data_IF_902137566964
#
_entry.id   IF_902137566964
#
_cell.length_a   1.000
_cell.length_b   1.000
_cell.length_c   1.000
_cell.angle_alpha   90.00
_cell.angle_beta   90.00
_cell.angle_gamma   90.00
#
_symmetry.space_group_name_H-M   'P 1'
#
loop_
_entity.id
_entity.type
_entity.pdbx_description
1 polymer ?
#
# COMPACT_ATOMS: atom_id res chain seq x y z
N UNK A 1 -11.79 1.94 -23.15
CA UNK A 1 -11.15 0.59 -22.21
C UNK A 1 -11.66 0.42 -20.94
N UNK A 2 -12.03 -0.54 -20.83
CA UNK A 2 -12.89 -1.49 -19.32
C UNK A 2 -11.45 -0.63 -18.34
N UNK A 3 -11.94 -0.95 -16.87
CA UNK A 3 -11.14 -0.10 -15.85
C UNK A 3 -10.32 -1.36 -15.41
N UNK A 4 -10.03 -2.57 -15.72
CA UNK A 4 -8.88 -3.17 -15.47
C UNK A 4 -7.91 -3.99 -16.45
N UNK A 5 -8.63 -3.39 -17.88
CA UNK A 5 -8.28 -2.99 -19.45
C UNK A 5 -6.73 -2.34 -19.26
N UNK A 6 -7.68 -1.23 -18.55
CA UNK A 6 -6.75 0.30 -18.25
C UNK A 6 -5.74 0.07 -17.33
N UNK A 7 -5.77 -0.18 -16.59
CA UNK A 7 -4.90 -0.83 -15.41
C UNK A 7 -3.64 -1.62 -15.73
N UNK A 8 -4.31 -2.58 -16.29
CA UNK A 8 -3.16 -3.98 -16.07
C UNK A 8 -2.13 -2.88 -17.42
N UNK A 9 -2.91 -2.52 -18.45
CA UNK A 9 -1.84 -2.38 -19.79
C UNK A 9 -1.20 -1.11 -19.23
N UNK A 10 -1.72 -0.30 -18.47
CA UNK A 10 -0.72 0.35 -17.85
C UNK A 10 0.53 0.51 -17.07
N UNK A 11 -0.18 -0.85 -15.97
CA UNK A 11 1.30 -1.73 -15.61
C UNK A 11 2.39 -2.75 -16.02
N UNK A 12 1.92 -3.08 -16.90
CA UNK A 12 2.74 -3.48 -18.60
C UNK A 12 2.89 -2.33 -19.47
N UNK A 13 3.46 -1.17 -19.22
CA UNK A 13 3.22 -0.25 -20.55
C UNK A 13 3.11 -0.22 -21.54
N UNK A 14 2.12 -0.97 -21.92
CA UNK A 14 1.10 -1.17 -23.30
C UNK A 14 0.64 0.12 -23.84
N UNK A 15 -0.08 0.73 -24.82
CA UNK A 15 -0.88 2.03 -24.71
C UNK A 15 -2.25 2.02 -23.80
N UNK A 16 -2.50 2.73 -23.62
CA UNK A 16 -3.93 3.36 -22.92
C UNK A 16 -4.77 4.39 -23.41
N UNK A 17 -5.99 4.53 -23.13
CA UNK A 17 -6.81 5.88 -23.91
C UNK A 17 -6.94 7.13 -23.16
N UNK A 18 -6.17 6.46 -21.64
CA UNK A 18 -6.09 6.92 -20.36
C UNK A 18 -5.35 7.22 -19.04
N UNK A 19 -4.92 8.46 -18.47
CA UNK A 19 -4.10 7.79 -17.23
C UNK A 19 -5.41 7.08 -16.00
N UNK A 20 -4.41 6.33 -15.51
CA UNK A 20 -5.57 5.55 -14.39
C UNK A 20 -5.31 6.07 -13.48
N UNK A 21 -6.75 5.85 -12.51
CA UNK A 21 -7.15 7.05 -10.98
C UNK A 21 -7.10 6.16 -9.93
N UNK A 22 -6.53 6.20 -9.00
CA UNK A 22 -6.66 5.11 -8.00
C UNK A 22 -7.08 6.52 -6.27
N UNK A 23 -7.94 6.46 -5.57
CA UNK A 23 -7.91 7.28 -4.21
C UNK A 23 -8.64 6.19 -3.52
N UNK A 24 -8.05 6.01 -1.86
CA UNK A 24 -8.21 5.98 -0.94
C UNK A 24 -8.05 6.44 0.42
N UNK A 25 -8.64 6.26 1.71
CA UNK A 25 -8.67 6.67 2.84
C UNK A 25 -9.01 5.78 4.32
N UNK A 26 -8.82 6.06 5.09
CA UNK A 26 -9.34 5.03 6.09
C UNK A 26 -10.34 5.40 6.98
N UNK A 27 -11.20 4.27 7.12
CA UNK A 27 -12.26 4.78 7.71
C UNK A 27 -12.92 5.03 9.45
N UNK A 28 -13.45 5.51 9.65
CA UNK A 28 -13.48 5.86 11.06
C UNK A 28 -13.64 4.61 12.27
N UNK A 29 -13.88 4.98 13.31
CA UNK A 29 -13.71 4.08 14.11
C UNK A 29 -15.02 2.96 14.17
N UNK A 30 -16.25 2.97 14.05
CA UNK A 30 -17.32 2.11 13.64
C UNK A 30 -17.36 1.19 12.52
N UNK A 31 -16.57 1.65 11.65
CA UNK A 31 -16.54 0.85 10.49
C UNK A 31 -14.89 0.48 9.88
N UNK A 32 -14.34 0.13 10.95
CA UNK A 32 -12.92 -0.57 10.78
C UNK A 32 -13.35 -2.07 10.28
N UNK A 33 -14.36 -2.86 10.84
CA UNK A 33 -14.35 -4.57 10.94
C UNK A 33 -15.58 -4.64 10.75
N UNK A 34 -15.25 -5.77 10.50
CA UNK A 34 -16.76 -6.23 9.90
C UNK A 34 -17.17 -6.31 8.78
N UNK A 35 -19.11 -6.32 9.06
CA UNK A 35 -20.00 -5.64 7.81
C UNK A 35 -19.77 -4.03 7.77
N UNK A 36 -19.58 -3.22 8.49
CA UNK A 36 -19.55 -2.05 8.74
C UNK A 36 -18.70 -1.64 7.66
N UNK A 37 -17.23 -1.96 7.93
CA UNK A 37 -16.13 -2.02 6.77
C UNK A 37 -16.69 -2.37 5.49
N UNK A 38 -16.69 -3.50 4.97
CA UNK A 38 -16.88 -3.89 3.89
C UNK A 38 -18.52 -3.10 3.29
N UNK A 39 -19.52 -2.50 4.15
CA UNK A 39 -20.24 -1.20 3.35
C UNK A 39 -19.62 -0.31 3.21
N UNK A 40 -18.51 0.42 4.25
CA UNK A 40 -17.91 2.06 3.58
C UNK A 40 -17.15 1.52 2.49
N UNK A 41 -16.58 0.48 2.19
CA UNK A 41 -16.07 0.41 0.63
C UNK A 41 -17.03 -0.01 -0.14
N UNK A 42 -17.84 0.11 0.06
CA UNK A 42 -18.72 -0.05 -1.53
C UNK A 42 -19.62 0.88 -1.19
N UNK A 43 -20.02 1.19 -0.64
CA UNK A 43 -20.26 2.57 -0.67
C UNK A 43 -19.14 3.89 -1.48
N UNK A 44 -18.12 3.85 -0.71
CA UNK A 44 -16.91 4.21 -1.81
C UNK A 44 -16.83 4.00 -3.13
N UNK A 45 -16.69 2.64 -3.36
CA UNK A 45 -16.48 2.24 -4.72
C UNK A 45 -17.50 2.25 -6.24
N UNK A 46 -18.56 1.69 -5.25
CA UNK A 46 -19.94 2.19 -6.06
C UNK A 46 -20.78 3.33 -6.32
N UNK A 47 -19.77 4.46 -5.80
CA UNK A 47 -20.57 5.85 -6.20
C UNK A 47 -19.37 6.67 -6.20
N UNK A 48 -18.06 6.58 -6.59
CA UNK A 48 -16.86 6.93 -7.37
C UNK A 48 -16.40 6.49 -8.46
N UNK A 49 -16.31 6.54 -9.34
CA UNK A 49 -15.92 6.48 -10.28
C UNK A 49 -14.01 6.16 -10.72
N UNK A 50 -13.65 5.81 -9.73
CA UNK A 50 -12.02 5.45 -9.48
C UNK A 50 -11.64 4.04 -10.62
N UNK A 51 -10.50 3.95 -10.84
CA UNK A 51 -9.92 2.76 -11.97
C UNK A 51 -9.70 1.94 -11.26
N UNK A 52 -9.62 1.71 -9.92
CA UNK A 52 -9.09 0.65 -8.74
C UNK A 52 -9.39 0.99 -7.36
N UNK A 53 -9.53 -0.39 -6.74
CA UNK A 53 -10.12 -0.40 -5.85
C UNK A 53 -9.18 -0.74 -4.53
N UNK A 54 -8.83 -0.14 -3.59
CA UNK A 54 -7.59 -0.51 -2.54
C UNK A 54 -8.27 -0.81 -1.55
N UNK A 55 -8.42 -1.96 -1.34
CA UNK A 55 -9.05 -2.58 0.10
C UNK A 55 -7.91 -2.34 1.21
N UNK A 56 -8.37 -1.55 2.20
CA UNK A 56 -8.10 -0.91 3.79
C UNK A 56 -7.87 -2.45 4.45
N UNK A 57 -6.35 -2.37 4.89
CA UNK A 57 -6.62 -3.19 6.12
C UNK A 57 -6.63 -3.05 7.53
N UNK A 58 -8.05 -1.56 7.97
CA UNK A 58 -8.03 -1.42 9.00
C UNK A 58 -8.76 -2.30 9.91
N UNK A 59 -7.76 -2.28 11.04
CA UNK A 59 -8.17 -3.09 12.54
C UNK A 59 -7.16 -4.14 12.34
N UNK A 60 -6.50 -4.16 11.21
CA UNK A 60 -5.63 -5.42 11.44
C UNK A 60 -3.99 -5.01 10.98
N UNK A 61 -3.63 -3.91 11.60
CA UNK A 61 -2.83 -3.47 12.05
C UNK A 61 -1.72 -4.28 12.49
N UNK A 62 -2.14 -4.34 14.15
CA UNK A 62 -1.13 -5.05 14.96
C UNK A 62 -1.93 -6.78 14.50
N UNK A 63 -0.22 -7.49 14.70
CA UNK A 63 0.09 -8.88 14.59
C UNK A 63 -0.78 -9.30 15.76
N UNK A 64 -1.64 -10.16 15.59
CA UNK A 64 -2.15 -10.64 16.99
C UNK A 64 -1.42 -12.00 17.93
N UNK A 65 -0.42 -12.15 17.93
CA UNK A 65 0.26 -13.06 18.18
C UNK A 65 0.67 -13.06 19.74
N UNK A 66 0.12 -13.77 20.68
CA UNK A 66 0.21 -13.47 21.92
C UNK A 66 1.91 -13.38 22.58
N UNK A 67 2.98 -14.15 22.03
CA UNK A 67 4.22 -13.80 22.32
C UNK A 67 4.68 -12.17 21.97
N UNK A 68 4.09 -12.07 20.55
CA UNK A 68 4.59 -10.37 20.36
C UNK A 68 4.10 -9.46 21.69
N UNK A 69 2.83 -9.82 22.09
CA UNK A 69 1.90 -8.68 22.92
C UNK A 69 2.98 -8.74 24.36
N UNK A 70 3.77 -9.69 24.39
CA UNK A 70 4.54 -10.17 26.00
C UNK A 70 5.91 -10.23 26.04
N UNK A 71 6.67 -10.30 24.97
CA UNK A 71 8.00 -10.22 25.06
C UNK A 71 8.71 -8.69 25.68
N UNK A 72 10.15 -9.39 26.64
CA UNK A 72 10.60 -8.02 27.22
C UNK A 72 11.88 -8.46 26.74
N UNK A 73 12.81 -9.02 26.19
CA UNK A 73 14.20 -8.99 25.72
C UNK A 73 14.14 -9.60 24.28
N UNK A 74 15.35 -9.14 23.50
CA UNK A 74 14.97 -9.74 22.16
C UNK A 74 15.73 -11.47 22.17
N UNK A 75 15.83 -12.19 22.62
CA UNK A 75 16.15 -13.44 22.63
C UNK A 75 14.75 -13.81 22.72
N UNK A 76 13.42 -13.31 23.32
CA UNK A 76 12.55 -13.85 23.57
C UNK A 76 11.64 -14.25 21.84
N UNK A 77 11.92 -13.18 20.83
CA UNK A 77 11.07 -13.75 19.21
C UNK A 77 11.66 -15.08 18.58
N UNK A 78 13.33 -15.44 19.15
CA UNK A 78 13.57 -17.06 18.87
C UNK A 78 11.72 -18.07 19.15
N UNK A 79 11.27 -17.99 19.72
CA UNK A 79 10.12 -18.40 19.87
C UNK A 79 8.69 -18.07 19.61
N UNK A 80 8.92 -17.22 18.82
CA UNK A 80 7.60 -16.50 17.94
C UNK A 80 7.38 -18.12 16.74
N UNK A 81 6.20 -17.87 16.68
CA UNK A 81 5.35 -19.62 15.48
C UNK A 81 4.41 -18.47 14.86
N UNK A 82 4.39 -19.11 13.67
CA UNK A 82 3.29 -18.52 12.90
C UNK A 82 1.38 -18.70 13.40
N UNK A 83 0.97 -17.69 13.26
CA UNK A 83 -0.25 -18.05 13.34
C UNK A 83 -0.99 -18.86 12.50
N UNK A 84 -0.66 -19.41 11.13
CA UNK A 84 -1.30 -19.97 10.48
C UNK A 84 -2.77 -19.51 9.55
N UNK A 85 -2.64 -20.31 8.52
CA UNK A 85 -3.89 -20.11 7.27
C UNK A 85 -5.17 -20.19 7.76
N UNK A 86 -5.68 -20.64 9.21
CA UNK A 86 -6.94 -20.87 10.03
C UNK A 86 -6.94 -19.72 11.07
N UNK A 87 -6.16 -19.07 11.33
CA UNK A 87 -6.39 -18.16 12.24
C UNK A 87 -6.94 -16.87 11.86
N UNK A 88 -7.56 -16.38 12.63
CA UNK A 88 -9.18 -15.45 12.40
C UNK A 88 -8.14 -14.18 11.74
N UNK A 89 -7.35 -13.52 12.28
CA UNK A 89 -6.17 -12.64 11.80
C UNK A 89 -6.56 -12.68 10.04
N UNK A 90 -5.60 -13.69 9.73
CA UNK A 90 -5.52 -14.00 7.89
C UNK A 90 -7.27 -14.00 7.54
N UNK A 91 -7.89 -15.74 8.08
CA UNK A 91 -9.38 -15.51 7.56
C UNK A 91 -10.47 -14.19 7.66
N UNK A 92 -10.57 -13.69 8.30
CA UNK A 92 -11.61 -12.17 8.27
C UNK A 92 -11.03 -11.28 7.20
N UNK A 93 -9.69 -11.11 7.17
CA UNK A 93 -8.93 -10.43 5.76
C UNK A 93 -9.28 -11.08 5.21
N UNK A 94 -9.07 -12.00 4.27
CA UNK A 94 -10.00 -12.76 3.05
C UNK A 94 -11.30 -12.86 3.06
N UNK A 95 -12.15 -12.80 4.08
CA UNK A 95 -13.59 -13.10 4.02
C UNK A 95 -13.63 -11.64 3.68
N UNK A 96 -13.16 -10.70 3.89
CA UNK A 96 -13.36 -8.87 4.00
C UNK A 96 -13.02 -8.71 2.25
N UNK A 97 -12.20 -9.04 2.23
CA UNK A 97 -12.13 -8.46 0.55
C UNK A 97 -12.86 -9.15 0.10
N UNK A 98 -13.16 -10.60 -0.33
CA UNK A 98 -14.38 -11.35 -0.71
C UNK A 98 -16.01 -10.59 -1.05
N UNK A 99 -15.94 -10.23 0.24
CA UNK A 99 -17.02 -9.55 0.62
C UNK A 99 -17.43 -8.42 -0.28
N UNK A 100 -16.60 -7.47 -0.13
CA UNK A 100 -16.12 -6.10 -0.70
C UNK A 100 -16.66 -6.95 -2.39
N UNK A 101 -15.62 -7.48 -2.82
CA UNK A 101 -15.57 -8.39 -4.32
C UNK A 101 -17.03 -8.47 -5.25
N UNK A 102 -17.68 -9.24 -4.31
CA UNK A 102 -18.72 -9.85 -4.64
C UNK A 102 -19.80 -8.51 -4.28
N UNK A 103 -20.08 -7.54 -3.86
CA UNK A 103 -20.62 -6.36 -3.35
C UNK A 103 -20.55 -5.30 -4.54
N UNK A 104 -19.18 -5.17 -5.16
CA UNK A 104 -18.59 -4.40 -6.71
C UNK A 104 -20.16 -4.79 -7.64
N UNK A 105 -20.55 -2.82 -8.01
CA UNK A 105 -21.47 -3.18 -8.91
C UNK A 105 -20.64 -3.34 -10.41
N UNK A 106 -19.43 -2.79 -10.56
CA UNK A 106 -18.45 -2.86 -11.52
C UNK A 106 -17.35 -4.48 -11.59
N UNK A 107 -17.90 -5.23 -11.69
CA UNK A 107 -16.87 -6.54 -11.45
C UNK A 107 -15.69 -6.44 -12.51
N UNK A 108 -15.60 -5.19 -13.47
CA UNK A 108 -14.51 -5.47 -13.57
C UNK A 108 -13.39 -4.03 -13.27
N UNK A 109 -14.04 -3.57 -12.10
CA UNK A 109 -12.78 -2.65 -11.45
C UNK A 109 -11.44 -3.66 -10.21
N UNK A 110 -10.50 -3.62 -10.83
CA UNK A 110 -9.62 -4.19 -10.45
C UNK A 110 -8.99 -4.26 -8.78
N UNK A 111 -8.83 -4.76 -8.37
CA UNK A 111 -8.90 -5.02 -6.76
C UNK A 111 -7.73 -5.43 -6.01
N UNK A 112 -7.31 -4.56 -5.05
CA UNK A 112 -5.61 -4.24 -4.40
C UNK A 112 -6.51 -4.36 -2.95
N UNK A 113 -5.47 -5.57 -1.85
CA UNK A 113 -5.85 -5.36 -0.66
C UNK A 113 -4.29 -4.74 0.17
N UNK A 114 -4.70 -4.19 0.89
CA UNK A 114 -3.43 -3.13 1.76
C UNK A 114 -3.03 -4.51 2.85
N UNK A 115 -1.28 -4.87 2.41
CA UNK A 115 -0.65 -5.64 3.48
C UNK A 115 0.03 -4.48 3.76
N UNK A 116 0.60 -4.96 5.41
CA UNK A 116 1.95 -4.08 6.42
C UNK A 116 2.31 -4.96 6.08
N UNK A 117 4.22 -4.72 5.86
CA UNK A 117 5.11 -5.45 5.86
C UNK A 117 5.30 -5.92 7.10
N UNK A 118 6.35 -7.12 7.55
CA UNK A 118 6.58 -7.23 9.06
C UNK A 118 7.05 -6.63 9.89
N UNK A 119 8.01 -5.72 9.39
CA UNK A 119 8.81 -4.89 10.61
C UNK A 119 7.29 -3.45 10.93
N UNK A 120 6.37 -3.43 9.71
CA UNK A 120 5.49 -2.98 10.25
C UNK A 120 4.49 -3.46 11.50
N UNK A 121 4.14 -4.50 11.37
CA UNK A 121 2.65 -5.14 11.62
C UNK A 121 3.64 -5.71 13.02
N UNK A 122 4.88 -5.95 14.23
CA UNK A 122 5.70 -6.14 14.65
C UNK A 122 5.50 -4.97 15.84
N UNK A 123 5.84 -3.55 15.09
CA UNK A 123 5.53 -2.45 15.79
C UNK A 123 4.66 -1.99 16.35
N UNK A 124 3.52 -2.31 14.69
CA UNK A 124 1.70 -2.36 15.92
C UNK A 124 1.55 -2.99 16.35
N UNK A 125 1.85 -4.08 16.90
CA UNK A 125 1.38 -5.72 17.61
C UNK A 125 2.19 -5.29 19.12
N UNK A 126 3.16 -3.76 18.93
CA UNK A 126 3.97 -4.03 20.15
C UNK A 126 4.35 -2.38 20.43
N UNK A 127 5.58 -1.93 20.84
CA UNK A 127 5.80 -0.77 20.23
C UNK A 127 7.01 -0.66 19.21
N UNK A 128 7.27 0.89 18.45
CA UNK A 128 8.51 1.03 17.89
C UNK A 128 9.40 1.50 18.61
N UNK A 129 9.62 1.89 19.92
CA UNK A 129 10.83 1.37 20.81
C UNK A 129 11.20 0.74 21.32
N UNK A 130 10.36 -0.42 21.39
CA UNK A 130 11.05 -1.54 21.82
C UNK A 130 11.55 -2.48 20.90
N UNK A 131 10.78 -2.91 19.65
CA UNK A 131 11.53 -3.08 18.21
C UNK A 131 12.92 -2.73 17.96
N UNK A 132 12.81 -1.41 18.25
CA UNK A 132 14.19 -0.72 17.59
C UNK A 132 15.24 -1.39 18.90
N UNK A 133 14.86 -0.58 20.07
CA UNK A 133 15.95 -1.38 21.30
C UNK A 133 15.98 -2.93 21.15
N UNK A 134 14.76 -3.80 20.63
CA UNK A 134 15.81 -4.78 20.53
C UNK A 134 16.86 -5.63 19.34
N UNK A 135 16.18 -5.03 18.02
CA UNK A 135 17.22 -4.70 16.89
C UNK A 135 18.68 -4.26 17.01
N UNK A 136 18.72 -3.08 18.15
CA UNK A 136 20.35 -3.24 18.71
C UNK A 136 20.80 -3.96 19.74
N UNK A 137 20.05 -4.77 20.64
CA UNK A 137 20.46 -5.81 21.56
C UNK A 137 20.13 -6.80 20.49
N UNK A 138 19.58 -7.49 20.05
CA UNK A 138 19.65 -9.13 19.11
C UNK A 138 19.17 -8.62 17.65
N UNK A 139 19.60 -8.23 16.64
CA UNK A 139 18.90 -8.07 15.17
C UNK A 139 18.39 -9.34 15.05
N UNK A 140 19.73 -10.42 15.31
CA UNK A 140 18.67 -11.68 14.43
C UNK A 140 17.29 -12.42 15.07
N UNK A 141 17.26 -12.12 16.21
CA UNK A 141 16.06 -12.25 16.92
C UNK A 141 15.15 -11.52 16.66
N UNK A 142 14.92 -10.48 16.05
CA UNK A 142 13.95 -9.35 15.33
C UNK A 142 13.88 -10.09 14.04
N UNK A 143 14.79 -10.43 13.03
CA UNK A 143 15.12 -10.86 11.71
C UNK A 143 14.16 -12.11 11.65
N UNK A 144 14.31 -12.84 12.84
CA UNK A 144 13.71 -14.27 12.86
C UNK A 144 12.05 -14.10 13.22
N UNK A 145 11.72 -13.04 13.68
CA UNK A 145 10.32 -12.46 13.73
C UNK A 145 9.61 -12.28 12.70
N UNK A 146 10.38 -11.08 12.22
CA UNK A 146 10.01 -11.10 10.83
C UNK A 146 9.96 -11.80 9.85
N UNK A 147 10.75 -13.10 9.59
CA UNK A 147 10.47 -13.94 8.88
C UNK A 147 9.09 -14.90 9.26
N UNK A 148 8.93 -15.13 10.03
CA UNK A 148 7.36 -15.97 10.91
C UNK A 148 6.52 -15.27 10.66
N UNK A 149 6.53 -13.70 10.84
CA UNK A 149 5.63 -13.07 10.59
C UNK A 149 5.26 -12.89 8.70
N UNK A 150 6.60 -13.19 7.79
CA UNK A 150 6.64 -12.94 6.35
C UNK A 150 6.22 -14.47 5.68
N UNK A 151 6.10 -15.35 6.72
CA UNK A 151 5.04 -16.62 6.49
C UNK A 151 3.57 -16.50 6.33
N UNK A 152 3.36 -16.32 7.31
CA UNK A 152 1.77 -15.71 7.36
C UNK A 152 1.29 -14.35 6.57
N UNK A 153 1.77 -13.50 6.49
CA UNK A 153 2.11 -12.48 4.97
C UNK A 153 1.71 -12.91 3.82
N UNK A 154 2.68 -13.89 3.81
CA UNK A 154 2.61 -15.01 1.97
C UNK A 154 1.36 -15.59 1.89
N UNK A 155 1.12 -16.63 3.37
CA UNK A 155 -0.54 -17.10 3.17
C UNK A 155 -0.97 -16.20 3.02
N UNK A 156 -1.42 -14.89 3.45
CA UNK A 156 -2.52 -14.34 3.81
C UNK A 156 -2.71 -13.63 1.89
N UNK A 157 -1.42 -13.37 1.70
CA UNK A 157 -1.54 -12.40 -0.07
C UNK A 157 -1.71 -13.69 -1.09
N UNK A 158 -1.36 -15.15 -0.69
CA UNK A 158 -1.80 -16.50 -1.69
C UNK A 158 -3.13 -16.37 -1.32
N UNK A 159 -3.87 -16.57 -0.23
CA UNK A 159 -5.32 -16.90 -0.42
C UNK A 159 -5.84 -15.50 -0.82
N UNK A 160 -5.39 -14.55 -0.40
CA UNK A 160 -6.12 -13.00 -1.08
C UNK A 160 -6.67 -13.01 -2.58
N UNK A 161 -5.39 -13.62 -3.60
CA UNK A 161 -5.54 -13.91 -5.10
C UNK A 161 -6.27 -15.26 -5.46
N UNK A 162 -5.63 -16.12 -4.24
CA UNK A 162 -6.77 -17.19 -4.90
C UNK A 162 -8.28 -17.81 -4.32
N UNK A 163 -8.39 -17.02 -3.39
CA UNK A 163 -9.61 -17.29 -2.59
C UNK A 163 -10.72 -15.90 -2.73
N UNK A 164 -10.20 -14.76 -2.69
CA UNK A 164 -11.62 -13.73 -2.53
C UNK A 164 -11.14 -13.12 -3.76
N UNK A 165 -10.25 -13.32 -5.00
CA UNK A 165 -10.05 -12.68 -6.39
C UNK A 165 -9.25 -11.42 -6.39
N UNK A 166 -8.63 -10.87 -5.70
CA UNK A 166 -7.65 -9.42 -5.39
C UNK A 166 -6.70 -9.82 -6.51
N UNK A 167 -6.34 -8.90 -7.42
CA UNK A 167 -5.59 -8.63 -8.61
C UNK A 167 -4.05 -8.75 -8.26
N UNK A 168 -4.22 -7.85 -6.47
CA UNK A 168 -2.69 -8.00 -6.37
C UNK A 168 -2.62 -7.57 -4.97
N UNK A 169 -1.63 -7.40 -4.23
CA UNK A 169 -1.57 -6.54 -3.03
C UNK A 169 -0.99 -4.96 -3.40
N UNK A 170 -1.34 -4.14 -2.08
CA UNK A 170 -0.55 -2.74 -1.92
C UNK A 170 -0.12 -3.10 -0.88
N UNK A 171 1.30 -3.45 -1.07
CA UNK A 171 2.11 -4.08 0.28
C UNK A 171 3.08 -2.55 0.79
N UNK A 172 2.89 -2.51 2.01
CA UNK A 172 2.95 -1.53 2.86
C UNK A 172 4.45 -1.40 3.03
N UNK A 173 5.48 -1.06 3.01
CA UNK A 173 6.80 -0.33 3.80
C UNK A 173 6.94 0.46 4.70
N UNK A 174 7.07 0.12 5.75
CA UNK A 174 7.54 1.22 6.45
C UNK A 174 8.92 1.55 7.63
N UNK A 175 9.21 2.50 8.00
CA UNK A 175 10.64 1.94 9.02
C UNK A 175 12.30 2.38 8.75
N UNK A 176 12.01 3.03 7.19
CA UNK A 176 13.24 3.19 6.25
C UNK A 176 13.71 4.64 6.16
N UNK A 177 13.09 5.42 7.63
CA UNK A 177 13.79 6.89 7.28
C UNK A 177 15.10 6.89 8.03
N UNK A 178 15.68 8.19 7.33
CA UNK A 178 17.24 8.50 7.24
C UNK A 178 18.03 8.80 8.78
N UNK A 179 17.00 9.24 9.27
CA UNK A 179 17.11 9.31 10.78
C UNK A 179 17.31 8.53 11.64
N UNK A 180 16.88 7.23 11.49
CA UNK A 180 16.26 5.80 12.07
C UNK A 180 17.28 4.38 12.19
N UNK A 181 17.96 3.94 11.10
CA UNK A 181 18.55 3.41 11.29
C UNK A 181 18.91 3.45 9.78
N UNK A 182 20.47 2.63 9.22
CA UNK A 182 21.28 2.96 8.26
C UNK A 182 20.68 1.67 7.45
N UNK A 183 20.78 2.38 5.85
CA UNK A 183 20.55 1.66 5.12
C UNK A 183 21.48 -0.10 5.17
N UNK A 184 22.47 -0.43 5.94
CA UNK A 184 23.00 -1.69 5.79
C UNK A 184 21.92 -2.55 6.62
N UNK A 185 21.88 -1.89 8.17
CA UNK A 185 21.00 -2.52 8.58
C UNK A 185 19.55 -2.77 8.69
N UNK A 186 18.77 -1.87 7.44
CA UNK A 186 17.42 -2.17 7.04
C UNK A 186 17.74 -3.67 6.06
N UNK A 187 18.31 -3.70 5.18
CA UNK A 187 18.86 -4.43 4.27
C UNK A 187 19.01 -5.77 4.79
N UNK A 188 19.87 -5.83 5.80
CA UNK A 188 20.96 -6.90 6.54
C UNK A 188 19.32 -7.59 7.65
N UNK A 189 18.48 -7.35 8.25
CA UNK A 189 17.68 -7.52 9.24
C UNK A 189 16.51 -7.55 8.18
N UNK A 190 15.54 -6.38 7.75
CA UNK A 190 14.24 -6.26 7.40
C UNK A 190 13.89 -6.75 6.11
N UNK A 191 14.96 -6.37 5.06
CA UNK A 191 14.54 -6.79 3.69
C UNK A 191 14.21 -8.07 3.30
N UNK A 192 15.22 -8.70 3.97
CA UNK A 192 14.83 -10.37 3.19
C UNK A 192 13.18 -11.08 3.50
N UNK A 193 12.79 -10.27 4.61
CA UNK A 193 11.32 -10.62 5.16
C UNK A 193 10.28 -10.26 4.40
N UNK A 194 10.62 -8.87 3.82
CA UNK A 194 10.07 -7.90 2.92
C UNK A 194 9.89 -8.42 1.17
N UNK A 195 10.99 -8.94 0.95
CA UNK A 195 11.22 -9.80 -0.26
C UNK A 195 10.71 -11.12 -0.59
N UNK A 196 10.66 -11.23 0.87
CA UNK A 196 10.32 -13.07 0.88
C UNK A 196 8.86 -12.95 0.56
N UNK A 197 7.85 -12.34 0.78
CA UNK A 197 6.14 -11.65 0.71
C UNK A 197 6.05 -11.40 -0.53
N UNK A 198 6.96 -10.20 -0.81
CA UNK A 198 6.65 -10.29 -2.31
C UNK A 198 6.71 -10.68 -3.40
N UNK A 199 8.05 -11.78 -3.23
CA UNK A 199 8.35 -13.11 -4.15
C UNK A 199 7.32 -13.98 -3.95
N UNK A 200 6.68 -14.43 -2.71
CA UNK A 200 5.95 -15.09 -2.85
C UNK A 200 4.34 -14.73 -3.69
N UNK A 201 3.78 -13.77 -3.34
CA UNK A 201 3.06 -12.94 -4.18
C UNK A 201 3.36 -12.76 -5.33
N UNK A 202 4.03 -12.64 -6.06
CA UNK A 202 4.57 -12.69 -7.54
C UNK A 202 4.30 -13.84 -7.87
N UNK A 203 3.91 -15.00 -7.61
CA UNK A 203 3.67 -16.52 -7.61
C UNK A 203 2.39 -16.58 -8.33
N UNK A 204 1.31 -15.58 -7.60
CA UNK A 204 -0.14 -16.05 -7.62
C UNK A 204 -0.30 -14.31 -8.52
N UNK A 205 0.34 -13.33 -8.45
CA UNK A 205 0.09 -12.23 -9.33
C UNK A 205 1.40 -11.40 -9.31
N UNK A 206 1.65 -10.82 -10.68
CA UNK A 206 2.55 -9.96 -10.98
C UNK A 206 2.25 -8.55 -10.82
N UNK A 207 0.43 -8.06 -10.43
CA UNK A 207 0.28 -7.34 -10.46
C UNK A 207 0.59 -6.61 -8.78
N UNK A 208 1.62 -6.19 -8.10
CA UNK A 208 1.78 -6.23 -6.77
C UNK A 208 2.25 -4.66 -6.97
N UNK A 209 1.62 -3.95 -5.93
CA UNK A 209 2.03 -2.41 -5.40
C UNK A 209 2.89 -2.16 -4.83
N UNK A 210 3.99 -1.64 -4.22
CA UNK A 210 4.92 -1.49 -3.22
C UNK A 210 4.52 -0.19 -2.60
N UNK A 211 4.13 0.39 -1.54
CA UNK A 211 4.11 1.54 -0.84
C UNK A 211 5.05 2.15 0.09
N UNK A 212 5.99 2.69 -0.40
CA UNK A 212 7.08 3.53 0.52
C UNK A 212 6.38 4.75 1.25
N UNK A 213 5.84 4.21 2.56
CA UNK A 213 5.00 4.81 3.34
C UNK A 213 6.05 6.19 4.21
N UNK A 214 5.44 7.61 4.07
CA UNK A 214 6.09 8.41 4.54
C UNK A 214 5.31 8.38 6.08
N UNK A 215 4.74 7.76 6.68
CA UNK A 215 3.90 8.37 7.67
C UNK A 215 4.51 9.01 9.16
N UNK A 216 6.14 8.52 9.58
CA UNK A 216 6.76 9.35 10.47
C UNK A 216 6.69 11.06 9.61
N UNK A 217 6.51 11.30 8.57
CA UNK A 217 6.65 12.75 7.84
C UNK A 217 8.22 12.99 7.91
N UNK A 218 8.82 12.04 8.01
CA UNK A 218 10.60 12.05 7.73
C UNK A 218 11.06 11.39 6.56
N UNK A 219 11.75 11.84 5.52
CA UNK A 219 12.26 11.33 4.60
C UNK A 219 13.38 9.68 5.00
N UNK A 220 12.51 9.20 3.88
CA UNK A 220 13.13 7.45 4.07
C UNK A 220 14.79 7.31 3.08
N UNK A 221 15.09 6.45 3.29
CA UNK A 221 16.51 5.45 2.52
C UNK A 221 15.22 4.83 1.06
N UNK A 222 14.99 5.74 -0.16
CA UNK A 222 14.54 4.78 -0.49
C UNK A 222 15.32 3.91 -1.29
N UNK A 223 16.35 4.23 -1.36
CA UNK A 223 17.29 3.27 -2.34
C UNK A 223 17.05 1.61 -1.33
N UNK A 224 16.57 1.62 -0.03
CA UNK A 224 16.41 0.54 0.63
C UNK A 224 15.41 -0.59 -0.30
N UNK A 225 14.44 -0.20 -0.84
CA UNK A 225 13.53 -0.53 -1.54
C UNK A 225 13.51 -0.92 -2.88
N UNK A 226 14.53 0.38 -3.42
CA UNK A 226 14.76 0.26 -5.21
C UNK A 226 14.55 -0.51 -5.84
N UNK A 227 14.88 -1.93 -5.17
CA UNK A 227 15.18 -3.62 -6.23
C UNK A 227 13.87 -4.32 -5.51
N UNK A 228 13.16 -4.21 -4.64
CA UNK A 228 11.96 -4.75 -4.70
C UNK A 228 11.46 -5.30 -5.76
N UNK A 229 10.83 -6.44 -5.83
CA UNK A 229 10.20 -7.00 -6.99
C UNK A 229 8.66 -6.60 -7.18
N UNK A 230 8.41 -5.62 -7.21
CA UNK A 230 6.77 -5.04 -7.00
C UNK A 230 6.84 -4.16 -8.55
N UNK A 231 5.83 -4.62 -9.43
CA UNK A 231 5.39 -4.29 -10.67
C UNK A 231 4.92 -2.40 -10.36
N UNK A 232 4.66 -2.29 -9.53
CA UNK A 232 4.26 -0.66 -9.10
C UNK A 232 4.41 0.03 -8.16
N UNK A 233 5.20 1.48 -8.48
CA UNK A 233 5.65 2.13 -6.98
C UNK A 233 4.84 2.72 -6.48
N UNK A 234 4.62 3.09 -5.25
CA UNK A 234 4.29 4.10 -4.70
C UNK A 234 4.62 5.15 -3.48
N UNK A 235 5.01 6.25 -3.37
CA UNK A 235 5.76 6.84 -2.33
C UNK A 235 5.04 8.06 -1.63
N UNK A 236 5.72 8.53 -0.82
CA UNK A 236 5.28 10.31 -0.07
C UNK A 236 6.19 10.81 -1.33
N UNK A 237 5.91 11.38 -2.09
CA UNK A 237 6.71 12.30 -2.92
C UNK A 237 6.93 13.82 -2.28
N UNK A 238 5.86 14.29 -1.76
CA UNK A 238 6.19 15.56 -0.92
C UNK A 238 7.01 15.25 0.22
N UNK A 239 7.00 14.55 0.93
CA UNK A 239 8.12 14.26 1.92
C UNK A 239 9.43 13.60 1.40
N UNK A 240 9.12 13.17 0.62
CA UNK A 240 10.76 12.82 -0.03
C UNK A 240 11.56 13.52 -1.25
N UNK A 241 10.51 14.95 -1.21
CA UNK A 241 11.19 15.49 -2.21
C UNK A 241 11.37 14.95 -3.21
N UNK A 242 10.90 13.71 -4.14
CA UNK A 242 10.74 13.30 -5.35
C UNK A 242 9.82 13.15 -5.86
N UNK A 243 9.73 14.18 -7.10
CA UNK A 243 8.81 14.36 -7.88
C UNK A 243 8.20 12.46 -8.70
N UNK A 244 7.00 12.38 -9.54
CA UNK A 244 6.45 11.21 -10.40
C UNK A 244 7.42 10.79 -11.33
N UNK A 245 8.44 11.55 -12.33
CA UNK A 245 9.18 11.55 -12.94
C UNK A 245 10.87 11.28 -12.94
N UNK A 246 11.16 11.44 -11.44
CA UNK A 246 12.38 11.30 -11.13
C UNK A 246 12.07 10.00 -10.10
N UNK A 247 11.20 9.75 -9.62
CA UNK A 247 11.00 8.45 -9.16
C UNK A 247 11.11 7.15 -10.09
N UNK A 248 10.22 7.68 -11.04
CA UNK A 248 10.28 6.58 -12.15
C UNK A 248 11.75 6.37 -12.42
N UNK A 249 11.95 6.92 -12.83
CA UNK A 249 13.77 7.08 -13.04
C UNK A 249 14.37 6.51 -11.90
N UNK A 250 14.07 6.58 -10.54
CA UNK A 250 14.85 5.86 -9.80
C UNK A 250 14.96 4.31 -9.30
N UNK A 251 13.70 4.31 -9.65
CA UNK A 251 13.11 2.44 -9.59
C UNK A 251 12.97 2.09 -10.79
N UNK A 252 14.17 2.40 -11.44
CA UNK A 252 14.09 1.60 -13.03
C UNK A 252 13.00 1.51 -14.05
N UNK A 253 12.42 2.67 -14.02
CA UNK A 253 11.20 2.90 -14.98
C UNK A 253 10.08 2.12 -14.70
N UNK A 254 10.02 1.54 -13.43
CA UNK A 254 8.96 0.71 -13.55
C UNK A 254 7.39 1.48 -13.32
N UNK A 255 6.72 1.05 -13.36
CA UNK A 255 4.88 1.90 -12.87
C UNK A 255 4.55 2.63 -11.75
N UNK A 256 4.67 3.91 -11.88
CA UNK A 256 4.54 4.45 -10.70
C UNK A 256 2.72 5.34 -10.53
N UNK A 257 2.76 4.85 -9.26
CA UNK A 257 1.21 5.31 -8.53
C UNK A 257 1.50 6.82 -7.22
N UNK A 258 0.84 7.82 -7.88
CA UNK A 258 0.90 9.02 -7.07
C UNK A 258 0.77 10.66 -7.67
N UNK A 259 1.50 11.36 -7.12
CA UNK A 259 1.72 12.54 -7.46
C UNK A 259 0.67 13.55 -6.59
N UNK A 260 -0.06 13.39 -6.29
CA UNK A 260 -1.25 13.58 -5.40
C UNK A 260 -0.99 13.77 -3.38
N UNK A 261 0.08 14.92 -3.14
CA UNK A 261 -0.13 15.39 -2.08
C UNK A 261 -1.67 15.06 -0.92
N UNK A 262 -1.34 13.96 -0.18
CA UNK A 262 -2.48 13.83 0.76
C UNK A 262 -2.51 14.13 2.28
N UNK A 263 -1.89 15.25 1.78
CA UNK A 263 -2.40 16.17 3.29
C UNK A 263 -2.82 17.25 3.02
N UNK A 264 -3.42 18.16 4.09
CA UNK A 264 -4.91 18.89 4.24
C UNK A 264 -4.60 20.39 3.42
N UNK A 265 -2.83 20.24 3.48
CA UNK A 265 -2.38 21.70 2.28
C UNK A 265 -2.37 21.50 0.96
N UNK A 266 -2.14 20.25 0.31
CA UNK A 266 -1.81 19.92 -0.65
C UNK A 266 -3.19 20.15 -1.75
N UNK A 267 -2.74 20.56 -2.93
CA UNK A 267 -3.76 21.07 -3.45
C UNK A 267 -5.09 20.13 -4.12
N UNK A 268 -5.06 18.96 -3.92
CA UNK A 268 -5.83 18.09 -3.85
C UNK A 268 -7.58 18.30 -2.82
N UNK A 269 -6.83 18.77 -1.88
CA UNK A 269 -7.50 19.14 -0.70
C UNK A 269 -8.38 20.79 -0.34
N UNK A 270 -7.25 21.54 -0.44
CA UNK A 270 -7.62 22.56 -0.15
C UNK A 270 -7.95 23.79 -1.43
N UNK A 271 -7.26 23.35 -2.99
CA UNK A 271 -7.90 24.20 -3.90
C UNK A 271 -8.66 24.21 -4.43
N UNK A 272 -9.50 24.97 -5.22
CA UNK A 272 -10.21 25.15 -6.30
C UNK A 272 -10.33 24.21 -7.22
N UNK A 273 -11.64 23.89 -8.19
CA UNK A 273 -11.52 22.88 -9.26
C UNK A 273 -10.41 23.41 -10.11
N UNK A 274 -10.41 24.60 -9.95
CA UNK A 274 -9.33 25.03 -11.72
C UNK A 274 -8.20 24.80 -11.38
N UNK A 275 -7.93 25.27 -10.02
CA UNK A 275 -6.24 24.70 -9.52
C UNK A 275 -5.99 23.13 -9.65
N UNK A 276 -6.96 21.90 -8.70
CA UNK A 276 -6.97 21.15 -9.15
C UNK A 276 -6.78 19.98 -10.35
N UNK A 277 -7.73 20.58 -11.24
CA UNK A 277 -7.92 20.14 -12.82
C UNK A 277 -6.35 21.14 -13.07
N UNK A 278 -5.57 22.22 -13.08
CA UNK A 278 -4.77 22.48 -13.78
C UNK A 278 -3.02 21.74 -13.45
N UNK A 279 -3.56 21.10 -12.08
CA UNK A 279 -2.24 20.46 -11.68
C UNK A 279 -2.68 18.60 -11.72
N UNK A 280 -3.49 18.28 -11.85
CA UNK A 280 -3.54 16.67 -12.85
C UNK A 280 -3.04 16.97 -13.82
N UNK A 281 -3.11 17.96 -14.88
CA UNK A 281 -3.25 18.10 -16.59
C UNK A 281 -1.51 18.40 -16.39
N UNK A 282 -0.88 19.20 -15.62
CA UNK A 282 0.77 19.38 -15.12
C UNK A 282 1.05 18.04 -14.84
N UNK A 283 0.54 17.19 -13.92
CA UNK A 283 0.97 16.08 -13.87
C UNK A 283 0.97 14.78 -14.66
N UNK A 284 0.12 15.22 -15.92
CA UNK A 284 -0.22 14.26 -16.89
C UNK A 284 1.20 14.36 -17.93
N UNK A 285 0.92 15.68 -18.42
CA UNK A 285 1.86 16.45 -19.35
C UNK A 285 3.20 16.59 -18.66
N UNK A 286 3.76 16.23 -17.55
CA UNK A 286 5.22 15.83 -16.93
C UNK A 286 5.53 14.34 -17.31
N UNK A 287 5.14 13.46 -17.93
CA UNK A 287 5.16 11.93 -18.48
C UNK A 287 5.45 12.56 -19.93
N UNK A 288 6.56 11.78 -20.83
CA UNK A 288 6.59 11.60 -22.00
C UNK A 288 6.21 10.82 -22.69
N UNK A 289 5.08 9.73 -22.10
CA UNK A 289 4.51 8.51 -22.55
C UNK A 289 3.25 8.36 -21.80
N UNK A 290 2.07 7.93 -22.43
CA UNK A 290 1.02 7.90 -21.74
C UNK A 290 1.05 6.49 -20.58
N UNK A 291 1.98 6.08 -20.56
CA UNK A 291 2.10 4.51 -19.74
C UNK A 291 2.69 4.33 -19.17
N UNK A 292 2.90 3.80 -17.72
CA UNK A 292 3.67 3.02 -16.79
C UNK A 292 3.91 4.66 -15.68
N UNK A 293 2.32 5.02 -15.76
CA UNK A 293 1.78 6.26 -14.66
C UNK A 293 0.71 6.16 -14.27
N UNK A 294 -0.33 6.08 -13.24
CA UNK A 294 -0.93 6.13 -12.49
C UNK A 294 -1.37 7.33 -11.21
N UNK A 295 -2.20 7.96 -11.47
CA UNK A 295 -2.71 9.20 -10.75
C UNK A 295 -3.04 8.49 -9.12
N UNK A 296 -2.59 9.06 -8.09
CA UNK A 296 -3.34 8.44 -6.63
C UNK A 296 -2.46 9.31 -6.04
N UNK A 297 -2.82 9.28 -4.25
CA UNK A 297 -2.60 9.86 -3.25
C UNK A 297 -1.06 9.59 -3.20
N UNK A 298 -0.03 10.62 -2.29
CA UNK A 298 1.40 9.52 -1.59
C UNK A 298 1.29 8.92 -0.71
N UNK A 299 -0.17 8.76 -0.23
CA UNK A 299 -0.28 8.04 1.06
C UNK A 299 -2.23 7.83 1.15
N UNK A 300 -2.55 7.91 1.89
CA UNK A 300 -4.03 7.60 2.71
C UNK A 300 -4.33 9.46 2.48
N UNK A 301 -5.43 9.28 1.45
CA UNK A 301 -6.04 10.74 1.93
C UNK A 301 -6.66 11.07 3.27
N UNK A 302 -6.92 12.31 3.69
CA UNK A 302 -7.68 12.74 4.77
C UNK A 302 -9.42 11.85 4.71
N UNK A 303 -10.14 11.40 5.63
CA UNK A 303 -11.34 10.48 5.29
C UNK A 303 -12.18 11.75 5.67
N UNK A 304 -11.91 12.98 5.88
CA UNK A 304 -12.91 13.87 5.30
C UNK A 304 -12.98 14.50 4.52
N UNK A 305 -11.96 14.68 3.63
CA UNK A 305 -12.08 14.75 2.13
C UNK A 305 -13.63 15.00 1.03
N UNK A 306 -14.14 16.04 0.76
CA UNK A 306 -15.40 15.87 0.38
C UNK A 306 -15.06 15.39 -1.37
N UNK A 307 -15.68 14.32 -1.67
CA UNK A 307 -15.60 12.85 -2.84
C UNK A 307 -15.40 14.00 -4.23
N UNK A 308 -15.84 15.00 -3.94
CA UNK A 308 -16.33 16.10 -5.07
C UNK A 308 -15.05 16.23 -5.96
N UNK A 309 -13.83 16.29 -5.26
CA UNK A 309 -12.49 16.44 -5.21
C UNK A 309 -11.79 15.32 -5.99
N UNK A 310 -12.72 14.08 -6.10
CA UNK A 310 -11.95 13.29 -6.55
C UNK A 310 -12.86 13.22 -8.13
N UNK A 311 -13.98 13.43 -8.15
CA UNK A 311 -14.79 13.93 -9.58
C UNK A 311 -14.18 14.77 -10.52
N UNK A 312 -13.38 15.86 -9.52
CA UNK A 312 -12.65 16.92 -10.44
C UNK A 312 -11.59 16.81 -10.81
N UNK A 313 -10.79 15.21 -10.10
CA UNK A 313 -9.71 14.70 -11.31
C UNK A 313 -10.05 13.87 -11.78
N UNK A 314 -10.52 13.00 -12.04
CA UNK A 314 -11.17 12.12 -13.36
C UNK A 314 -12.07 12.79 -14.29
N UNK A 315 -12.55 14.47 -13.93
CA UNK A 315 -12.79 15.36 -15.12
C UNK A 315 -11.35 15.66 -16.05
N UNK A 316 -10.28 15.59 -15.18
CA UNK A 316 -9.15 16.64 -15.57
C UNK A 316 -8.30 15.56 -16.83
N UNK A 317 -8.64 14.35 -16.19
CA UNK A 317 -8.22 12.51 -16.31
C UNK A 317 -8.98 12.68 -18.07
N UNK A 318 -10.21 12.66 -18.18
CA UNK A 318 -10.80 12.47 -18.92
C UNK A 318 -10.76 13.87 -20.50
N UNK A 319 -10.61 14.75 -19.57
CA UNK A 319 -10.50 15.74 -21.03
C UNK A 319 -8.96 16.32 -21.01
N UNK A 320 -7.70 15.75 -20.97
CA UNK A 320 -6.42 15.87 -21.14
C UNK A 320 -5.68 15.24 -21.92
#
# INVERSE_FOLDING_TARGET
MEKRELVMACMNHLPIDRVPVGFWFHFPEGKKLGQPCVQAHLDYYNNVDVDMAKIMCDGYFDYPNPLAQSVQKASDWYALKPLGKDHPFIREQVDRVKAVRDGLRDPGLPVFYNVFAPFSSIRYGTSDELVMAHLKEDPKAVAHALDVIAEDNSILCEMLMTEAGCDGVYYCVQGGEKNRMSVEMYRKYITPSDKAVLSHANKFSPYNILHCCGWAGDPNNLEDWQDYPAKVINWAAFIEKMDMVKGRAFFGGKTVLGGCDNRKTGVLYSGTKAEVQKFIRGLIASFDSDTGYMIGADCTLPGDIDLQRIDWVLEAVHNA
#
